data_IF_394955629311
#
_entry.id   IF_394955629311
#
_cell.length_a   1.000
_cell.length_b   1.000
_cell.length_c   1.000
_cell.angle_alpha   90.00
_cell.angle_beta   90.00
_cell.angle_gamma   90.00
#
_symmetry.space_group_name_H-M   'P 1'
#
loop_
_entity.id
_entity.type
_entity.pdbx_description
1 polymer ?
#
# COMPACT_ATOMS: atom_id res chain seq x y z
N UNK A 1 7.36 -8.05 3.52
CA UNK A 1 7.12 -7.67 2.76
C UNK A 1 8.01 -9.47 1.51
N UNK A 2 7.36 -9.68 0.59
CA UNK A 2 7.74 -10.58 -0.37
C UNK A 2 7.03 -10.86 -1.17
N UNK A 3 7.92 -11.30 -2.86
CA UNK A 3 6.88 -11.80 -4.05
C UNK A 3 6.99 -13.37 -4.38
N UNK A 4 5.96 -13.90 -4.67
CA UNK A 4 5.59 -15.21 -4.81
C UNK A 4 5.26 -15.31 -6.50
N UNK A 5 6.13 -16.13 -7.51
CA UNK A 5 6.06 -15.95 -8.29
C UNK A 5 6.15 -17.40 -9.02
N UNK A 6 5.71 -17.69 -10.07
CA UNK A 6 5.95 -19.16 -10.74
C UNK A 6 5.46 -20.16 -9.69
N UNK A 7 4.19 -19.79 -8.95
CA UNK A 7 4.15 -20.66 -7.32
C UNK A 7 4.33 -21.25 -6.41
N UNK A 8 6.28 -20.60 -6.32
CA UNK A 8 7.34 -20.37 -5.24
C UNK A 8 7.19 -18.71 -4.22
N UNK A 9 7.59 -18.75 -3.71
CA UNK A 9 7.47 -17.30 -2.57
C UNK A 9 9.17 -17.27 -2.67
N UNK A 10 9.54 -15.94 -3.06
CA UNK A 10 10.80 -15.99 -2.74
C UNK A 10 11.29 -14.85 -1.54
N UNK A 11 12.87 -14.78 -1.48
CA UNK A 11 13.05 -14.61 0.42
C UNK A 11 12.12 -13.49 1.03
N UNK A 12 11.57 -13.48 2.20
CA UNK A 12 10.73 -12.76 2.78
C UNK A 12 12.04 -11.30 3.31
N UNK A 13 11.66 -10.25 3.24
CA UNK A 13 12.11 -9.02 3.37
C UNK A 13 11.47 -8.75 4.60
N UNK A 14 11.98 -7.92 6.05
CA UNK A 14 11.52 -7.87 6.93
C UNK A 14 11.51 -5.83 6.76
N UNK A 15 10.43 -5.02 6.92
CA UNK A 15 10.75 -4.05 7.13
C UNK A 15 11.33 -3.83 8.76
N UNK A 16 11.27 -2.27 9.29
CA UNK A 16 12.07 -2.29 10.31
C UNK A 16 10.41 -2.69 11.46
N UNK A 17 10.33 -1.48 12.14
CA UNK A 17 9.32 -2.11 13.40
C UNK A 17 8.36 -1.59 12.90
N UNK A 18 6.45 -2.34 13.02
CA UNK A 18 5.57 -2.09 13.16
C UNK A 18 4.96 -1.03 13.04
N UNK A 19 4.64 -0.29 12.26
CA UNK A 19 4.20 1.15 12.18
C UNK A 19 2.81 1.62 12.41
N UNK A 20 1.98 0.07 12.99
CA UNK A 20 0.77 0.02 12.74
C UNK A 20 0.12 -0.48 14.42
N UNK A 21 -0.71 0.34 15.10
CA UNK A 21 -0.98 0.35 16.42
C UNK A 21 -2.28 -0.04 16.42
N UNK A 22 -3.05 -1.16 17.46
CA UNK A 22 -4.01 -1.73 17.04
C UNK A 22 -5.09 -1.16 17.63
N UNK A 23 -6.46 -0.75 17.03
CA UNK A 23 -7.44 0.23 17.06
C UNK A 23 -7.08 1.50 16.40
N UNK A 24 -6.00 2.26 16.01
CA UNK A 24 -5.35 3.14 15.29
C UNK A 24 -5.78 3.55 14.26
N UNK A 25 -6.06 4.49 13.74
CA UNK A 25 -6.41 5.16 12.38
C UNK A 25 -4.68 4.97 11.29
N UNK A 26 -5.00 4.39 10.27
CA UNK A 26 -3.12 4.95 9.38
C UNK A 26 -3.80 5.79 8.24
N UNK A 27 -2.89 6.49 7.88
CA UNK A 27 -2.26 6.83 6.29
C UNK A 27 -1.51 6.17 5.87
N UNK A 28 -1.45 5.53 4.99
CA UNK A 28 -0.55 4.74 4.27
C UNK A 28 -0.45 5.02 2.76
N UNK A 29 1.10 6.01 2.13
CA UNK A 29 1.37 5.57 0.70
C UNK A 29 2.00 4.78 0.35
N UNK A 30 1.97 3.95 -1.28
CA UNK A 30 2.94 3.05 -1.63
C UNK A 30 2.95 4.13 -2.83
N UNK A 31 4.28 4.43 -2.70
CA UNK A 31 4.70 4.94 -3.66
C UNK A 31 5.06 4.64 -4.95
N UNK A 32 5.12 4.71 -6.30
CA UNK A 32 6.05 3.56 -7.23
C UNK A 32 6.88 4.33 -7.34
N UNK A 33 8.38 3.85 -7.37
CA UNK A 33 9.53 4.31 -7.75
C UNK A 33 9.86 3.70 -8.77
N UNK A 34 11.32 4.25 -9.26
CA UNK A 34 11.91 3.20 -10.73
C UNK A 34 12.54 2.05 -10.06
N UNK A 35 12.86 2.52 -8.16
CA UNK A 35 13.69 1.12 -7.99
C UNK A 35 13.35 0.76 -7.20
N UNK A 36 11.90 0.77 -6.99
CA UNK A 36 11.15 -0.14 -5.81
C UNK A 36 9.46 0.34 -5.35
N UNK A 37 8.99 -0.21 -4.32
CA UNK A 37 7.63 0.15 -3.88
C UNK A 37 7.89 0.83 -2.48
N UNK A 38 8.12 2.15 -2.55
CA UNK A 38 7.87 3.03 -1.30
C UNK A 38 7.30 3.15 -0.05
N UNK A 39 7.24 2.45 0.95
CA UNK A 39 5.72 2.86 1.75
C UNK A 39 6.16 3.86 3.04
N UNK A 40 5.06 4.58 2.92
CA UNK A 40 5.16 5.60 3.99
C UNK A 40 3.52 5.20 4.74
N UNK A 41 4.12 5.49 5.97
CA UNK A 41 2.90 5.19 7.13
C UNK A 41 2.92 6.43 7.94
N UNK A 42 1.67 7.10 8.45
CA UNK A 42 1.71 8.52 9.14
C UNK A 42 2.22 9.28 8.94
N UNK A 43 2.95 9.17 7.19
CA UNK A 43 3.89 10.42 7.24
C UNK A 43 5.40 10.13 7.27
N UNK A 44 5.57 8.86 7.79
CA UNK A 44 6.75 8.66 7.93
C UNK A 44 7.42 7.75 6.71
N UNK A 45 8.33 7.43 6.17
CA UNK A 45 9.29 6.83 5.56
C UNK A 45 9.63 5.48 6.13
N UNK A 46 9.01 4.07 5.79
CA UNK A 46 9.14 3.13 6.45
C UNK A 46 9.86 2.22 5.45
N UNK A 47 9.77 2.17 4.38
CA UNK A 47 10.77 0.42 3.80
C UNK A 47 10.41 0.94 2.19
N UNK A 48 11.33 0.69 1.31
CA UNK A 48 11.50 0.56 -0.07
C UNK A 48 11.59 -1.07 -0.45
N UNK A 49 10.74 -1.55 -0.92
CA UNK A 49 10.56 -2.68 -1.72
C UNK A 49 11.23 -2.94 -3.03
N UNK A 50 12.28 -3.43 -3.05
CA UNK A 50 12.54 -3.12 -4.51
C UNK A 50 11.85 -4.16 -5.54
N UNK A 51 11.67 -4.12 -6.60
CA UNK A 51 11.20 -4.50 -7.63
C UNK A 51 11.19 -5.82 -7.89
N UNK A 52 10.70 -6.99 -7.70
CA UNK A 52 10.94 -8.62 -8.01
C UNK A 52 10.42 -9.15 -9.23
N UNK A 53 9.34 -7.80 -9.49
CA UNK A 53 8.64 -9.03 -10.95
C UNK A 53 8.47 -7.12 -11.50
N UNK A 54 8.69 -7.48 -13.40
CA UNK A 54 7.90 -6.01 -13.60
C UNK A 54 6.78 -5.28 -13.51
N UNK A 55 7.12 -4.10 -13.30
CA UNK A 55 5.80 -3.10 -13.47
C UNK A 55 5.09 -3.16 -14.38
N UNK A 56 4.97 -3.30 -15.97
CA UNK A 56 4.14 -3.30 -16.28
C UNK A 56 3.32 -5.17 -16.45
N UNK A 57 4.07 -5.82 -15.84
CA UNK A 57 3.27 -7.19 -15.59
C UNK A 57 2.52 -7.04 -14.09
N UNK A 58 2.12 -5.82 -13.66
CA UNK A 58 1.18 -5.98 -12.22
C UNK A 58 -0.04 -5.31 -12.75
N UNK A 59 -1.17 -5.53 -12.19
CA UNK A 59 -2.46 -5.56 -12.83
C UNK A 59 -3.24 -5.33 -12.01
N UNK A 60 -3.57 -6.18 -10.59
CA UNK A 60 -4.40 -6.00 -9.35
C UNK A 60 -3.92 -6.01 -8.52
N UNK A 61 -4.70 -5.22 -7.74
CA UNK A 61 -4.25 -5.23 -6.01
C UNK A 61 -5.16 -5.40 -5.39
N UNK A 62 -4.58 -6.17 -4.50
CA UNK A 62 -5.76 -7.32 -3.34
C UNK A 62 -5.43 -6.08 -1.60
N UNK A 63 -6.23 -5.80 -1.42
CA UNK A 63 -5.97 -5.85 0.14
C UNK A 63 -7.05 -6.29 1.23
N UNK A 64 -6.69 -6.78 2.35
CA UNK A 64 -7.14 -7.65 3.49
C UNK A 64 -6.36 -7.51 4.33
N UNK A 65 -6.60 -8.43 5.27
CA UNK A 65 -6.35 -8.49 6.81
C UNK A 65 -7.44 -7.91 7.55
N UNK A 66 -6.65 -7.57 8.93
CA UNK A 66 -7.66 -7.49 10.26
C UNK A 66 -7.72 -6.12 10.28
N UNK A 67 -8.36 -5.06 9.00
CA UNK A 67 -8.37 -3.70 8.97
C UNK A 67 -9.69 -3.34 8.80
N UNK A 68 -10.26 -2.08 8.87
CA UNK A 68 -11.14 -1.30 8.49
C UNK A 68 -11.05 -0.49 7.06
N UNK A 69 -11.03 -0.33 5.96
CA UNK A 69 -10.89 0.34 5.03
C UNK A 69 -12.02 1.75 4.99
N UNK A 70 -11.17 2.75 4.87
CA UNK A 70 -11.88 4.12 5.00
C UNK A 70 -11.92 4.22 3.45
N UNK A 71 -10.62 4.63 3.02
CA UNK A 71 -10.75 4.96 1.83
C UNK A 71 -9.27 4.42 0.52
N UNK A 72 -9.37 4.10 -0.52
CA UNK A 72 -8.54 3.16 -1.17
C UNK A 72 -8.58 4.57 -2.32
N UNK A 73 -7.24 5.29 -2.66
CA UNK A 73 -6.90 6.14 -3.84
C UNK A 73 -5.99 6.20 -4.46
N UNK A 74 -5.85 7.00 -5.79
CA UNK A 74 -4.33 6.87 -6.32
C UNK A 74 -4.06 8.32 -6.43
N UNK A 75 -2.92 8.82 -6.37
CA UNK A 75 -2.08 9.94 -6.77
C UNK A 75 -1.19 9.92 -7.79
N UNK A 76 -2.08 10.60 -8.77
CA UNK A 76 -1.37 10.22 -10.17
C UNK A 76 -0.05 10.99 -10.73
N UNK A 77 0.22 11.91 -9.53
CA UNK A 77 1.39 12.31 -9.87
C UNK A 77 1.70 13.29 -8.47
N UNK A 78 2.80 12.19 -7.51
CA UNK A 78 3.38 12.08 -6.47
C UNK A 78 4.38 13.33 -6.27
N UNK A 79 5.21 13.50 -7.39
CA UNK A 79 6.36 14.39 -7.05
C UNK A 79 5.67 15.90 -7.18
N UNK A 80 4.49 16.00 -7.63
CA UNK A 80 4.26 17.28 -7.57
C UNK A 80 2.86 17.39 -6.47
N UNK A 81 2.95 16.53 -5.53
CA UNK A 81 1.79 16.25 -4.80
C UNK A 81 2.00 17.39 -3.46
N UNK A 82 1.10 17.40 -2.88
CA UNK A 82 1.20 18.08 -1.73
C UNK A 82 1.70 16.72 -0.71
N UNK A 83 1.44 15.95 -1.00
CA UNK A 83 1.43 14.80 -0.12
C UNK A 83 3.09 14.06 -0.14
N UNK A 84 3.87 14.30 -1.57
CA UNK A 84 5.22 14.28 -0.95
C UNK A 84 5.73 15.46 -0.35
N UNK A 85 5.42 16.70 -0.66
CA UNK A 85 6.19 17.95 0.03
C UNK A 85 6.01 17.78 1.69
N UNK A 86 5.00 17.81 1.69
CA UNK A 86 4.29 17.44 3.38
C UNK A 86 5.34 16.07 4.10
N UNK A 87 5.47 15.05 3.34
CA UNK A 87 6.22 13.91 3.69
C UNK A 87 7.57 14.01 3.81
N UNK A 88 8.19 15.19 3.69
CA UNK A 88 9.37 15.62 3.44
C UNK A 88 9.44 16.33 4.51
N UNK A 89 8.53 16.88 4.68
CA UNK A 89 8.85 18.24 6.12
C UNK A 89 8.38 17.50 7.20
N UNK A 90 8.34 16.45 7.18
CA UNK A 90 7.53 16.21 8.31
C UNK A 90 6.43 16.29 9.22
N UNK A 91 5.59 16.79 8.12
CA UNK A 91 4.70 17.10 8.57
C UNK A 91 3.37 16.32 8.60
N UNK A 92 2.32 16.23 9.96
CA UNK A 92 1.39 14.78 9.48
C UNK A 92 0.23 14.82 9.15
N UNK A 93 -0.61 15.99 9.06
CA UNK A 93 -1.78 16.53 8.96
C UNK A 93 -2.37 17.18 7.73
N UNK A 94 -2.93 16.23 6.91
CA UNK A 94 -3.47 16.07 5.66
C UNK A 94 -4.93 16.41 6.24
N UNK A 95 -5.37 17.22 5.56
CA UNK A 95 -6.67 18.09 5.70
C UNK A 95 -7.74 17.64 4.53
N UNK A 96 -9.12 17.20 5.04
CA UNK A 96 -9.51 16.66 4.00
C UNK A 96 -9.75 17.10 2.48
N UNK A 97 -10.08 18.69 2.60
CA UNK A 97 -9.96 19.25 1.00
C UNK A 97 -8.79 19.09 0.55
N UNK A 98 -7.58 18.88 1.40
CA UNK A 98 -6.09 19.08 0.29
C UNK A 98 -6.65 17.29 -0.19
N UNK A 99 -6.93 16.40 0.21
CA UNK A 99 -7.14 14.87 0.03
C UNK A 99 -7.61 14.99 -1.36
N UNK A 100 -9.05 15.04 -1.49
CA UNK A 100 -9.88 14.94 -2.15
C UNK A 100 -9.53 15.85 -3.45
N UNK A 101 -8.39 17.06 -3.50
CA UNK A 101 -7.99 17.43 -5.15
C UNK A 101 -7.12 16.57 -5.76
N UNK A 102 -6.23 15.75 -4.73
CA UNK A 102 -5.05 15.21 -5.79
C UNK A 102 -5.32 13.84 -5.51
N UNK A 103 -6.73 13.02 -4.96
CA UNK A 103 -6.94 11.86 -5.62
C UNK A 103 -8.05 11.73 -6.78
N UNK A 104 -7.33 10.29 -7.38
CA UNK A 104 -7.91 9.51 -8.13
C UNK A 104 -8.68 8.34 -7.90
N UNK A 105 -9.66 8.46 -8.53
CA UNK A 105 -10.92 7.39 -8.46
C UNK A 105 -11.22 6.73 -6.83
N UNK A 106 -11.14 7.12 -5.94
CA UNK A 106 -11.43 7.45 -4.47
C UNK A 106 -12.60 6.28 -4.29
N UNK A 107 -12.15 5.16 -3.76
CA UNK A 107 -13.32 3.94 -3.41
C UNK A 107 -13.48 4.06 -1.53
N UNK A 108 -14.70 4.58 -1.65
CA UNK A 108 -14.42 4.82 -0.08
C UNK A 108 -15.81 3.51 0.90
N UNK A 109 -14.65 3.74 1.79
CA UNK A 109 -15.73 1.60 2.54
C UNK A 109 -15.46 0.64 2.20
N UNK A 110 -14.27 0.65 1.06
CA UNK A 110 -14.69 -0.89 0.37
C UNK A 110 -14.53 -1.91 1.42
N UNK A 111 -15.59 -2.77 0.84
CA UNK A 111 -15.71 -4.12 1.17
C UNK A 111 -13.94 -5.49 1.40
N UNK A 112 -14.09 -5.60 2.21
CA UNK A 112 -12.72 -6.45 2.23
C UNK A 112 -13.09 -8.22 1.90
N UNK A 113 -11.90 -8.52 1.46
CA UNK A 113 -10.93 -8.13 0.94
C UNK A 113 -11.27 -7.60 -0.63
N UNK A 114 -10.32 -6.38 -0.43
CA UNK A 114 -10.87 -5.27 -1.77
C UNK A 114 -10.06 -5.77 -2.64
N UNK A 115 -10.65 -5.94 -4.03
CA UNK A 115 -9.40 -6.17 -5.21
C UNK A 115 -10.06 -5.11 -6.16
N UNK A 116 -9.29 -4.68 -6.59
CA UNK A 116 -9.45 -3.78 -7.81
C UNK A 116 -8.27 -3.69 -8.68
N UNK A 117 -9.03 -3.09 -9.87
CA UNK A 117 -7.95 -3.09 -11.35
C UNK A 117 -6.81 -1.94 -11.00
N UNK A 118 -5.69 -2.25 -11.36
CA UNK A 118 -5.04 -0.81 -11.64
C UNK A 118 -4.95 -0.42 -13.38
N UNK A 119 -5.70 0.60 -12.91
CA UNK A 119 -6.07 1.33 -14.22
C UNK A 119 -5.01 1.61 -14.92
N UNK A 120 -4.56 1.43 -15.90
CA UNK A 120 -3.58 2.35 -16.93
C UNK A 120 -2.16 2.00 -16.52
N UNK A 121 -2.38 0.30 -15.67
CA UNK A 121 -1.08 -0.05 -14.75
C UNK A 121 0.30 0.93 -14.26
N UNK A 122 0.85 0.08 -13.51
CA UNK A 122 1.46 0.82 -12.50
C UNK A 122 2.44 1.73 -13.31
N UNK A 123 3.07 2.85 -12.88
CA UNK A 123 4.06 3.65 -13.42
C UNK A 123 4.50 4.18 -12.32
N UNK A 124 6.03 4.61 -12.49
CA UNK A 124 7.15 5.44 -11.54
C UNK A 124 6.42 6.93 -11.07
N UNK A 125 6.53 7.29 -9.77
CA UNK A 125 5.90 8.77 -9.96
C UNK A 125 4.01 8.59 -9.76
N UNK A 126 3.39 7.79 -9.71
CA UNK A 126 2.13 7.41 -9.06
C UNK A 126 2.10 6.95 -7.45
N UNK A 127 1.21 7.20 -6.80
CA UNK A 127 1.04 6.57 -5.52
C UNK A 127 -0.21 5.73 -5.07
N UNK A 128 -0.25 4.82 -4.73
CA UNK A 128 -1.75 4.39 -4.13
C UNK A 128 -1.58 4.76 -2.31
N UNK A 129 -2.83 5.64 -2.47
CA UNK A 129 -3.12 6.11 -0.71
C UNK A 129 -4.04 5.10 -0.19
N UNK A 130 -3.79 4.99 0.81
CA UNK A 130 -5.09 3.79 1.69
C UNK A 130 -5.19 4.80 3.25
N UNK A 131 -6.45 4.76 3.50
CA UNK A 131 -7.06 4.93 4.71
C UNK A 131 -7.58 4.13 5.59
N UNK A 132 -7.49 4.12 6.36
CA UNK A 132 -8.08 3.22 7.83
C UNK A 132 -7.77 2.53 9.02
N UNK A 133 -8.51 1.87 10.20
CA UNK A 133 -8.42 1.81 11.23
C UNK A 133 -7.73 0.20 11.42
N UNK A 134 -6.71 -0.01 11.97
CA UNK A 134 -6.17 -1.37 12.58
C UNK A 134 -7.32 -2.20 13.08
N UNK A 135 -7.98 -3.22 13.20
CA UNK A 135 -8.65 -4.02 13.72
C UNK A 135 -7.66 -4.20 15.24
N UNK A 136 -9.11 -4.40 15.93
CA UNK A 136 -8.79 -4.97 17.59
C UNK A 136 -8.86 -6.06 18.05
N UNK A 137 -9.05 -7.46 17.28
CA UNK A 137 -9.40 -8.73 17.50
C UNK A 137 -8.86 -9.85 16.79
N UNK A 138 -7.45 -11.07 17.37
CA UNK A 138 -7.57 -11.98 17.10
C UNK A 138 -6.29 -12.71 16.68
N UNK A 139 -5.94 -14.07 17.36
CA UNK A 139 -4.11 -14.33 17.53
C UNK A 139 -3.68 -15.06 15.95
N UNK A 140 -2.76 -14.12 15.51
CA UNK A 140 -2.01 -14.44 14.07
C UNK A 140 -2.36 -13.18 13.31
N UNK A 141 -2.52 -11.50 13.94
CA UNK A 141 -2.28 -10.34 13.21
C UNK A 141 -1.84 -10.63 11.79
N UNK A 142 -1.91 -11.02 10.50
CA UNK A 142 -1.36 -10.39 9.80
C UNK A 142 -2.00 -9.28 8.93
N UNK A 143 -1.51 -8.20 8.53
CA UNK A 143 -2.27 -7.10 7.90
C UNK A 143 -1.63 -7.75 6.22
N UNK A 144 -2.53 -7.71 5.42
CA UNK A 144 -2.29 -8.00 4.09
C UNK A 144 -2.90 -6.49 3.26
N UNK A 145 -1.90 -5.15 3.46
CA UNK A 145 -2.04 -3.81 2.81
C UNK A 145 -2.35 -3.89 1.28
N UNK A 146 -1.45 -4.57 0.81
CA UNK A 146 -1.79 -4.64 -0.61
C UNK A 146 -0.80 -5.93 -1.29
N UNK A 147 -1.63 -6.68 -2.03
CA UNK A 147 -1.16 -7.62 -3.37
C UNK A 147 -1.11 -7.59 -4.67
N UNK A 148 -0.11 -7.23 -5.15
CA UNK A 148 0.50 -7.21 -6.47
C UNK A 148 0.35 -8.39 -7.01
N UNK A 149 -0.85 -8.62 -8.02
CA UNK A 149 -1.10 -9.64 -9.19
C UNK A 149 -0.28 -9.53 -10.50
N UNK A 150 -0.12 -10.28 -11.22
CA UNK A 150 0.00 -10.33 -12.82
C UNK A 150 -0.67 -11.24 -13.45
N UNK A 151 -0.85 -9.86 -14.33
CA UNK A 151 -2.34 -10.87 -15.79
C UNK A 151 -1.52 -12.40 -16.38
N UNK A 152 -0.54 -12.71 -16.41
CA UNK A 152 -0.45 -13.78 -17.10
C UNK A 152 -0.78 -15.44 -16.28
N UNK A 153 -1.03 -15.37 -14.90
CA UNK A 153 -1.73 -16.47 -13.99
C UNK A 153 -2.09 -15.48 -12.72
N UNK A 154 -3.32 -15.67 -12.36
CA UNK A 154 -3.97 -15.68 -11.37
C UNK A 154 -3.43 -16.85 -9.93
N UNK A 155 -2.27 -16.66 -10.08
CA UNK A 155 -1.01 -17.67 -9.64
C UNK A 155 0.17 -16.74 -8.57
N UNK A 156 0.47 -15.74 -9.71
CA UNK A 156 1.62 -14.65 -8.85
C UNK A 156 1.39 -14.03 -7.59
N UNK A 157 1.83 -13.95 -6.56
CA UNK A 157 1.37 -12.88 -5.50
C UNK A 157 2.42 -12.32 -4.73
N UNK A 158 2.46 -11.17 -5.07
CA UNK A 158 3.68 -10.19 -4.81
C UNK A 158 3.01 -9.74 -3.11
N UNK A 159 3.32 -9.94 -2.15
CA UNK A 159 2.83 -9.48 -0.99
C UNK A 159 3.66 -8.54 -0.14
N UNK A 160 3.07 -7.19 0.05
CA UNK A 160 3.61 -6.78 1.18
C UNK A 160 2.95 -7.21 2.99
N UNK A 161 3.44 -8.03 3.49
CA UNK A 161 3.04 -8.24 4.87
C UNK A 161 4.18 -7.40 5.31
N UNK A 162 2.94 -6.72 6.39
CA UNK A 162 3.58 -6.19 7.54
C UNK A 162 3.14 -7.22 8.41
N UNK A 163 4.15 -8.00 9.18
CA UNK A 163 3.84 -8.60 10.29
C UNK A 163 4.10 -8.47 11.33
N UNK A 164 2.85 -8.28 11.98
CA UNK A 164 2.82 -7.91 13.58
C UNK A 164 3.05 -8.81 14.24
N UNK A 165 4.34 -9.62 14.80
CA UNK A 165 4.25 -10.36 15.74
C UNK A 165 4.35 -9.95 17.11
N UNK A 166 4.18 -10.19 18.06
CA UNK A 166 3.94 -9.96 19.34
C UNK A 166 4.59 -11.42 19.77
#
# INVERSE_FOLDING_TARGET
MNTHSNGEWGAEEFGPDNPFKIGEAFDMFIVIKPEGYQVYVNGNEHYLFKHRIPLEKVSVITIGGHVTLNLIAFVQKWNTSIFATQVKRGFLRWTPSTIHSQLSLPVQTPALPYVGPISRGLKAGVALYLQGVVGSKGPGYVIYLAKLMSSKVIRERCFSSIHSEY
#
